data_IF_189155112176
#
_entry.id   IF_189155112176
#
_cell.length_a   1.000
_cell.length_b   1.000
_cell.length_c   1.000
_cell.angle_alpha   90.00
_cell.angle_beta   90.00
_cell.angle_gamma   90.00
#
_symmetry.space_group_name_H-M   'P 1'
#
loop_
_entity.id
_entity.type
_entity.pdbx_description
1 polymer ?
#
# COMPACT_ATOMS: atom_id res chain seq x y z
N UNK A 1 54.03 41.31 -35.28
CA UNK A 1 54.03 41.87 -33.80
C UNK A 1 52.64 42.79 -34.20
N UNK A 2 51.97 42.64 -33.65
CA UNK A 2 50.68 43.66 -33.29
C UNK A 2 49.86 42.44 -32.30
N UNK A 3 49.77 43.30 -30.66
CA UNK A 3 49.15 43.04 -29.14
C UNK A 3 47.83 43.86 -29.41
N UNK A 4 46.76 43.49 -28.84
CA UNK A 4 45.40 43.72 -28.32
C UNK A 4 44.51 43.32 -27.70
N UNK A 5 44.90 43.03 -26.44
CA UNK A 5 43.97 42.82 -25.33
C UNK A 5 42.79 43.34 -25.31
N UNK A 6 41.40 42.62 -24.93
CA UNK A 6 40.40 42.91 -24.49
C UNK A 6 39.51 42.19 -24.17
N UNK A 7 39.25 41.71 -22.53
CA UNK A 7 38.21 41.41 -21.56
C UNK A 7 37.00 41.38 -21.93
N UNK A 8 36.17 40.59 -21.79
CA UNK A 8 34.98 40.41 -20.99
C UNK A 8 34.14 39.51 -21.01
N UNK A 9 33.78 39.33 -20.02
CA UNK A 9 32.70 38.06 -19.84
C UNK A 9 30.92 37.87 -20.02
N UNK A 10 30.13 36.65 -20.15
CA UNK A 10 29.17 36.28 -19.72
C UNK A 10 28.93 34.74 -19.98
N UNK A 11 28.04 34.45 -18.76
CA UNK A 11 27.03 33.68 -18.27
C UNK A 11 27.18 32.25 -18.19
N UNK A 12 27.95 31.74 -17.47
CA UNK A 12 27.14 30.17 -16.70
C UNK A 12 25.91 29.96 -17.22
N UNK A 13 25.25 29.13 -17.84
CA UNK A 13 23.83 28.28 -17.54
C UNK A 13 24.15 26.79 -18.06
N UNK A 14 24.99 26.45 -16.28
CA UNK A 14 25.05 25.10 -16.60
C UNK A 14 23.68 24.56 -16.09
N UNK A 15 23.00 23.71 -17.50
CA UNK A 15 21.34 23.32 -16.95
C UNK A 15 21.55 21.73 -16.13
N UNK A 16 21.70 22.59 -14.80
CA UNK A 16 21.57 21.85 -13.39
C UNK A 16 20.30 21.59 -13.81
N UNK A 17 19.92 19.84 -14.03
CA UNK A 17 18.35 19.21 -13.41
C UNK A 17 18.53 19.30 -12.06
N UNK A 18 17.92 20.31 -11.33
CA UNK A 18 17.24 20.12 -10.36
C UNK A 18 16.81 18.98 -9.39
N UNK A 19 17.80 18.01 -8.84
CA UNK A 19 17.57 17.05 -8.36
C UNK A 19 16.25 17.40 -7.23
N UNK A 20 15.63 18.59 -6.93
CA UNK A 20 14.37 18.94 -6.39
C UNK A 20 13.45 18.54 -7.31
N UNK A 21 12.99 18.72 -8.71
CA UNK A 21 12.28 18.30 -9.59
C UNK A 21 11.96 16.91 -9.56
N UNK A 22 12.63 15.95 -9.33
CA UNK A 22 12.63 14.57 -9.51
C UNK A 22 11.75 14.14 -7.82
N UNK A 23 11.32 14.85 -7.40
CA UNK A 23 10.39 14.67 -5.93
C UNK A 23 8.97 15.15 -6.31
N UNK A 24 8.89 15.32 -7.69
CA UNK A 24 7.27 15.15 -8.00
C UNK A 24 7.00 14.05 -8.19
N UNK A 25 6.46 13.25 -6.73
CA UNK A 25 5.99 12.13 -6.32
C UNK A 25 4.88 10.96 -7.40
N UNK A 26 5.59 10.32 -8.17
CA UNK A 26 5.30 9.61 -8.08
C UNK A 26 4.42 9.09 -7.56
N UNK A 27 3.29 9.23 -7.15
CA UNK A 27 2.34 9.58 -6.52
C UNK A 27 1.84 7.72 -5.99
N UNK A 28 2.43 7.37 -5.20
CA UNK A 28 2.46 6.08 -4.62
C UNK A 28 1.25 5.75 -5.12
N UNK A 29 1.16 5.18 -5.81
CA UNK A 29 -0.12 4.12 -5.26
C UNK A 29 -0.19 2.94 -4.98
N UNK A 30 0.26 3.17 -3.50
CA UNK A 30 0.75 2.00 -2.93
C UNK A 30 -0.20 1.17 -3.33
N UNK A 31 0.66 -0.36 -3.29
CA UNK A 31 -0.62 -0.96 -4.45
C UNK A 31 -1.68 -1.65 -2.95
N UNK A 32 -2.87 -1.11 -2.81
CA UNK A 32 -3.70 -0.80 -1.96
C UNK A 32 -4.37 -2.32 -2.16
N UNK A 33 -4.86 -3.34 -1.43
CA UNK A 33 -5.60 -4.22 -1.63
C UNK A 33 -7.31 -3.68 -2.08
N UNK A 34 -7.98 -4.74 -2.79
CA UNK A 34 -9.28 -3.81 -3.01
C UNK A 34 -10.47 -5.05 -3.04
N UNK A 35 -11.66 -4.93 -2.91
CA UNK A 35 -12.77 -5.52 -2.26
C UNK A 35 -12.58 -6.55 -3.37
N UNK A 36 -13.12 -7.61 -3.09
CA UNK A 36 -12.99 -8.82 -3.89
C UNK A 36 -11.55 -9.76 -3.88
N UNK A 37 -10.90 -8.74 -3.44
CA UNK A 37 -9.08 -9.50 -3.39
C UNK A 37 -9.30 -10.81 -2.29
N UNK A 38 -8.47 -12.27 -2.61
CA UNK A 38 -8.57 -13.10 -2.23
C UNK A 38 -7.26 -12.90 -0.97
N UNK A 39 -7.63 -13.23 -0.11
CA UNK A 39 -6.63 -13.13 1.41
C UNK A 39 -6.12 -15.08 2.03
N UNK A 40 -4.71 -14.38 1.89
CA UNK A 40 -4.17 -15.79 1.64
C UNK A 40 -3.52 -15.85 3.56
N UNK A 41 -3.54 -16.27 3.93
CA UNK A 41 -2.60 -16.48 5.83
C UNK A 41 -1.44 -17.79 5.27
N UNK A 42 -0.56 -17.86 6.36
CA UNK A 42 0.71 -18.91 5.61
C UNK A 42 -0.09 -20.45 5.65
N UNK A 43 -0.91 -20.72 5.80
CA UNK A 43 -1.52 -22.12 5.85
C UNK A 43 -2.61 -22.40 5.16
N UNK A 44 -3.02 -21.26 3.86
CA UNK A 44 -3.62 -21.39 2.89
C UNK A 44 -4.39 -19.75 2.58
N UNK A 45 -5.79 -20.36 2.16
CA UNK A 45 -6.42 -19.51 1.43
C UNK A 45 -7.64 -19.07 2.58
N UNK A 46 -7.60 -18.03 3.04
CA UNK A 46 -8.72 -17.55 4.21
C UNK A 46 -10.05 -16.93 3.21
N UNK A 47 -9.95 -16.32 2.91
CA UNK A 47 -10.92 -15.37 2.35
C UNK A 47 -10.86 -14.26 1.16
N UNK A 48 -12.22 -14.05 0.93
CA UNK A 48 -12.20 -12.56 0.18
C UNK A 48 -12.58 -11.39 0.95
N UNK A 49 -11.81 -10.00 0.59
CA UNK A 49 -12.29 -8.82 1.09
C UNK A 49 -13.47 -8.56 0.73
N UNK A 50 -14.43 -8.29 1.50
CA UNK A 50 -15.78 -7.91 1.55
C UNK A 50 -15.50 -6.30 1.78
N UNK A 51 -14.70 -5.54 2.74
CA UNK A 51 -14.33 -4.07 2.85
C UNK A 51 -12.94 -3.64 3.28
N UNK A 52 -12.29 -2.28 2.51
CA UNK A 52 -11.23 -1.81 2.86
C UNK A 52 -11.37 -0.98 3.82
N UNK A 53 -10.91 -0.41 5.04
CA UNK A 53 -11.26 0.26 5.84
C UNK A 53 -9.68 1.71 5.84
N UNK A 54 -10.09 2.55 5.46
CA UNK A 54 -8.98 3.75 5.42
C UNK A 54 -9.15 4.43 6.76
N UNK A 55 -8.00 5.38 6.71
CA UNK A 55 -7.64 6.24 7.68
C UNK A 55 -7.93 7.63 6.84
N UNK A 56 -7.79 8.88 7.41
CA UNK A 56 -8.35 10.27 6.84
C UNK A 56 -7.00 10.33 5.59
N UNK A 57 -6.11 9.69 5.72
CA UNK A 57 -4.35 9.97 4.65
C UNK A 57 -5.22 9.00 3.69
N UNK A 58 -6.24 8.06 3.42
CA UNK A 58 -6.31 7.24 2.71
C UNK A 58 -5.81 5.97 2.77
N UNK A 59 -4.76 5.71 3.55
CA UNK A 59 -3.59 4.76 4.01
C UNK A 59 -4.76 3.71 4.21
N UNK A 60 -4.96 2.20 4.18
CA UNK A 60 -5.52 0.73 4.97
C UNK A 60 -4.94 1.04 6.13
N UNK A 61 -6.10 0.57 6.93
CA UNK A 61 -5.40 0.23 8.61
C UNK A 61 -6.38 -1.03 8.53
N UNK A 62 -7.75 -1.02 8.21
CA UNK A 62 -8.25 -2.73 8.44
C UNK A 62 -8.62 -2.85 6.95
N UNK A 63 -8.43 -4.16 6.85
CA UNK A 63 -9.77 -5.15 6.09
C UNK A 63 -10.60 -6.10 6.38
N UNK A 64 -11.94 -6.37 5.68
CA UNK A 64 -12.52 -7.27 6.41
C UNK A 64 -12.91 -8.58 5.15
N UNK A 65 -12.98 -9.05 6.18
CA UNK A 65 -12.51 -10.29 4.92
C UNK A 65 -13.77 -11.46 5.27
N UNK A 66 -14.86 -11.65 4.25
CA UNK A 66 -15.40 -12.88 4.26
C UNK A 66 -14.84 -14.27 4.05
N UNK A 67 -15.00 -14.63 5.79
CA UNK A 67 -14.57 -16.20 5.55
C UNK A 67 -16.16 -16.94 5.48
N UNK A 68 -15.82 -18.15 4.79
CA UNK A 68 -16.31 -18.98 4.47
C UNK A 68 -16.40 -20.11 5.79
N UNK A 69 -17.48 -20.20 6.49
CA UNK A 69 -17.35 -21.30 7.46
C UNK A 69 -18.47 -22.90 7.42
N UNK A 70 -18.62 -23.77 7.97
CA UNK A 70 -19.08 -25.01 7.80
C UNK A 70 -20.68 -24.34 7.86
N UNK A 71 -21.17 -23.82 8.61
CA UNK A 71 -22.35 -23.04 9.00
C UNK A 71 -22.28 -21.10 9.36
N UNK A 72 -22.50 -20.98 8.05
CA UNK A 72 -22.75 -19.39 7.54
C UNK A 72 -21.53 -18.79 7.39
N UNK A 73 -21.22 -17.67 7.34
CA UNK A 73 -20.00 -16.44 6.92
C UNK A 73 -19.56 -15.69 8.32
N UNK A 74 -18.49 -15.65 8.69
CA UNK A 74 -17.21 -14.96 9.63
C UNK A 74 -17.22 -13.58 8.76
N UNK A 75 -17.08 -12.48 9.37
CA UNK A 75 -16.22 -11.14 8.61
C UNK A 75 -15.55 -10.39 10.21
N UNK A 76 -14.18 -11.42 10.16
CA UNK A 76 -13.05 -10.67 10.83
C UNK A 76 -12.50 -9.63 10.04
N UNK A 77 -12.20 -8.96 11.10
CA UNK A 77 -11.54 -7.47 10.85
C UNK A 77 -9.82 -7.75 11.24
N UNK A 78 -9.35 -7.60 10.25
CA UNK A 78 -7.76 -8.00 10.04
C UNK A 78 -7.14 -6.40 9.84
N UNK A 79 -6.28 -6.29 10.89
CA UNK A 79 -5.34 -4.86 10.62
C UNK A 79 -4.00 -5.03 9.51
N UNK A 80 -4.27 -4.10 8.84
CA UNK A 80 -3.17 -3.97 8.06
C UNK A 80 -1.83 -3.88 8.38
N UNK A 81 -1.44 -4.04 9.27
CA UNK A 81 -0.13 -4.19 9.89
C UNK A 81 0.27 -5.61 10.37
N UNK A 82 -0.45 -6.61 9.51
CA UNK A 82 -0.60 -8.04 9.55
C UNK A 82 -0.54 -8.78 7.76
N UNK A 83 -0.63 -7.13 7.12
CA UNK A 83 -0.58 -7.90 5.38
C UNK A 83 0.55 -7.53 5.26
N UNK A 84 1.42 -8.70 4.85
CA UNK A 84 3.07 -8.94 4.62
C UNK A 84 3.09 -8.84 3.03
N UNK A 85 2.49 -8.86 1.92
CA UNK A 85 2.36 -8.47 0.58
C UNK A 85 0.78 -8.18 -0.39
N UNK A 86 0.91 -7.42 -0.95
CA UNK A 86 -0.09 -7.78 -2.18
C UNK A 86 0.13 -7.74 -3.75
N UNK A 87 -0.14 -9.10 -4.04
CA UNK A 87 0.13 -9.15 -5.37
C UNK A 87 -1.48 -8.88 -6.45
N UNK A 88 -1.21 -7.49 -6.99
CA UNK A 88 -2.36 -7.11 -7.88
C UNK A 88 -2.38 -7.70 -8.98
N UNK A 89 -1.65 -8.54 -9.50
CA UNK A 89 -1.33 -9.48 -10.91
C UNK A 89 -2.60 -10.65 -10.54
N UNK A 90 -2.11 -11.31 -9.50
CA UNK A 90 -3.09 -12.44 -8.88
C UNK A 90 -4.61 -12.06 -8.40
N UNK A 91 -4.66 -10.66 -7.47
CA UNK A 91 -5.55 -10.53 -6.84
C UNK A 91 -5.02 -10.91 -5.43
N UNK A 92 -4.70 -10.77 -5.30
CA UNK A 92 -3.75 -11.78 -3.44
C UNK A 92 -3.63 -10.69 -2.82
N UNK A 93 -3.72 -11.05 -1.72
CA UNK A 93 -3.54 -10.27 -0.39
C UNK A 93 -2.34 -11.58 0.67
N UNK A 94 -1.60 -11.14 0.81
CA UNK A 94 -0.80 -12.42 1.84
C UNK A 94 -0.70 -11.57 3.45
N UNK A 95 -1.04 -12.50 4.03
CA UNK A 95 -1.48 -12.03 5.53
C UNK A 95 -0.56 -12.90 6.49
N UNK A 96 -0.25 -12.09 7.57
CA UNK A 96 0.54 -12.94 8.77
C UNK A 96 -0.43 -13.61 9.79
N UNK A 97 -0.36 -14.83 9.54
CA UNK A 97 -1.07 -15.63 10.62
C UNK A 97 -1.74 -17.28 10.35
N UNK A 98 -2.22 -18.08 11.18
CA UNK A 98 -3.43 -18.58 10.45
C UNK A 98 -4.44 -18.71 10.05
N UNK A 99 -5.18 -19.18 9.63
CA UNK A 99 -6.71 -19.27 9.11
C UNK A 99 -7.34 -19.18 10.39
N UNK A 100 -7.72 -20.57 10.67
CA UNK A 100 -8.00 -20.73 12.22
C UNK A 100 -8.24 -19.16 12.64
N UNK A 101 -6.64 -19.36 13.75
CA UNK A 101 -6.60 -17.87 14.56
C UNK A 101 -7.00 -16.64 13.72
N UNK A 102 -6.92 -16.43 12.35
CA UNK A 102 -7.07 -14.89 12.04
C UNK A 102 -8.73 -15.18 12.11
N UNK A 103 -9.52 -16.47 11.70
CA UNK A 103 -10.97 -16.30 11.57
C UNK A 103 -11.45 -15.59 12.92
N UNK A 104 -11.24 -15.76 13.98
CA UNK A 104 -11.74 -15.57 15.46
C UNK A 104 -11.24 -14.20 15.69
N UNK A 105 -10.63 -13.65 14.41
CA UNK A 105 -10.57 -11.66 15.03
C UNK A 105 -12.17 -11.68 14.85
N UNK A 106 -12.21 -10.21 16.25
CA UNK A 106 -13.40 -9.80 16.31
C UNK A 106 -13.70 -9.66 14.51
N UNK A 107 -14.92 -9.14 14.70
CA UNK A 107 -15.83 -8.89 13.50
C UNK A 107 -16.60 -7.32 13.82
N UNK A 108 -15.66 -6.84 14.90
CA UNK A 108 -16.32 -5.28 14.80
C UNK A 108 -15.31 -4.85 14.94
N UNK A 109 -15.43 -3.61 14.19
CA UNK A 109 -14.11 -2.40 14.34
C UNK A 109 -13.35 -2.09 15.98
N UNK A 110 -12.22 -2.33 15.91
CA UNK A 110 -11.84 -1.48 17.13
C UNK A 110 -12.34 -0.35 17.82
N UNK A 111 -12.76 0.04 18.96
CA UNK A 111 -13.19 1.33 18.60
C UNK A 111 -11.85 2.56 19.37
N UNK A 112 -11.08 3.03 18.84
CA UNK A 112 -10.01 3.88 19.08
C UNK A 112 -10.67 5.33 19.62
N UNK A 113 -10.53 5.23 20.74
CA UNK A 113 -10.96 6.63 21.76
C UNK A 113 -9.99 7.62 21.78
#
# INVERSE_FOLDING_TARGET
MELLHATRALATHSSATDPREALRAETYSTPAARVGDTVLAQDGALGRIERVIRSETSMPVYVVVAVRRLVGRSYPVIPWSLVTAVDRSRRRVYVRGRCGRISQFSETLPLVV
#
